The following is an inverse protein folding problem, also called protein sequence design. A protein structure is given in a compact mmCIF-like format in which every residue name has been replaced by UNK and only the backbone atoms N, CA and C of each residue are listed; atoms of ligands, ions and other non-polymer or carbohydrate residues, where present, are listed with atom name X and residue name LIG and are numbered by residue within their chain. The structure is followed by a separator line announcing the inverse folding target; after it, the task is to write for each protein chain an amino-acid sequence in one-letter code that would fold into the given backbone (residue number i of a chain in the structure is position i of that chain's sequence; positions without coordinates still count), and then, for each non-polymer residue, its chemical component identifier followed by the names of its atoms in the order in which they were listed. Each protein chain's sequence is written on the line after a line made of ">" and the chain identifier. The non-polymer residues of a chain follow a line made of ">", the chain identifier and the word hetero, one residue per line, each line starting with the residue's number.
data_IF_404580817759
#
_entry.id   IF_404580817759
#
_cell.length_a   1.000
_cell.length_b   1.000
_cell.length_c   1.000
_cell.angle_alpha   90.00
_cell.angle_beta   90.00
_cell.angle_gamma   90.00
#
_symmetry.space_group_name_H-M   'P 1'
#
loop_
_entity.id
_entity.type
_entity.pdbx_description
1 polymer ?
#
# COMPACT_ATOMS: atom_id res chain seq x y z
N UNK A 1 -3.82 -2.37 11.60
CA UNK A 1 -3.45 -2.98 10.88
C UNK A 1 -2.94 -4.41 10.51
N UNK A 2 -2.66 -4.73 9.77
CA UNK A 2 -2.50 -6.43 9.16
C UNK A 2 -1.37 -6.37 8.23
N UNK A 3 -0.35 -7.17 8.61
CA UNK A 3 0.67 -6.71 7.69
C UNK A 3 0.35 -7.14 6.12
N UNK A 4 0.68 -6.28 4.52
CA UNK A 4 0.76 -6.72 3.82
C UNK A 4 -1.03 -6.90 3.17
N UNK A 5 -1.79 -6.34 3.83
CA UNK A 5 -3.13 -6.04 3.84
C UNK A 5 -3.24 -4.30 3.30
N UNK A 6 -4.35 -4.34 2.40
CA UNK A 6 -4.48 -2.64 2.26
C UNK A 6 -5.12 -1.89 3.11
N UNK A 7 -5.36 -2.67 4.22
CA UNK A 7 -5.58 -2.14 5.76
C UNK A 7 -4.37 -0.87 6.39
N UNK A 8 -2.80 -1.55 5.94
CA UNK A 8 -2.19 -0.65 6.03
C UNK A 8 -2.25 0.63 5.48
N UNK A 9 -2.44 0.69 3.91
CA UNK A 9 -1.84 1.82 3.44
C UNK A 9 -3.52 2.43 4.05
N UNK A 10 -4.39 1.83 4.40
CA UNK A 10 -5.32 2.74 5.16
C UNK A 10 -5.05 3.53 6.71
N UNK A 11 -4.52 3.08 6.86
CA UNK A 11 -4.06 3.83 8.13
C UNK A 11 -3.07 4.49 7.78
N UNK A 12 -2.05 4.27 6.80
CA UNK A 12 -1.35 5.67 6.41
C UNK A 12 -1.49 7.10 5.88
N UNK A 13 -2.96 6.78 5.22
CA UNK A 13 -3.83 7.38 4.50
C UNK A 13 -4.35 8.18 5.88
N UNK A 14 -5.45 8.07 6.91
CA UNK A 14 -5.76 8.54 7.95
C UNK A 14 -4.68 9.31 8.50
N UNK A 15 -3.72 8.60 8.94
CA UNK A 15 -2.37 9.65 9.37
C UNK A 15 -2.11 10.72 8.76
N UNK A 16 -1.61 10.71 7.48
CA UNK A 16 -1.67 11.85 6.34
C UNK A 16 -2.91 12.86 6.38
N UNK A 17 -4.30 12.50 6.61
CA UNK A 17 -5.10 13.06 7.01
C UNK A 17 -5.20 13.64 7.91
N UNK A 18 -4.86 13.17 9.24
CA UNK A 18 -5.19 14.03 10.61
C UNK A 18 -3.85 14.77 10.76
N UNK A 19 -2.52 14.72 10.14
CA UNK A 19 -1.34 15.62 9.99
C UNK A 19 -1.86 16.76 9.20
N UNK A 20 -2.82 16.51 8.14
CA UNK A 20 -3.28 17.89 7.22
C UNK A 20 -3.80 18.96 7.46
N UNK A 21 -4.49 18.47 8.91
CA UNK A 21 -5.62 19.18 9.46
C UNK A 21 -4.89 20.72 9.98
N UNK A 22 -3.43 20.26 10.44
CA UNK A 22 -2.40 21.62 10.62
C UNK A 22 -2.17 22.48 9.27
N UNK A 23 -2.24 23.83 9.22
CA UNK A 23 -2.10 24.19 8.06
C UNK A 23 -0.61 24.31 8.42
N UNK A 24 0.30 24.42 9.58
CA UNK A 24 2.29 24.44 9.60
C UNK A 24 2.52 22.57 8.88
N UNK A 25 1.59 21.98 9.10
CA UNK A 25 2.30 21.16 8.52
C UNK A 25 2.99 20.83 7.41
N UNK A 26 4.03 20.81 6.79
CA UNK A 26 4.51 21.42 5.46
C UNK A 26 5.70 19.93 5.04
N UNK A 27 5.52 18.70 5.71
CA UNK A 27 6.58 17.55 5.39
C UNK A 27 5.83 16.35 6.25
N UNK A 28 5.57 15.57 5.47
CA UNK A 28 5.26 14.02 6.12
C UNK A 28 5.71 13.18 6.05
N UNK A 29 6.39 12.53 6.68
CA UNK A 29 6.98 11.46 7.24
C UNK A 29 6.90 10.64 7.58
N UNK A 30 6.98 8.68 7.43
CA UNK A 30 6.19 7.98 7.84
C UNK A 30 7.26 6.74 8.73
N UNK A 31 7.39 7.18 9.57
CA UNK A 31 8.28 6.17 10.56
C UNK A 31 7.48 5.02 11.61
N UNK A 32 8.42 4.11 11.93
CA UNK A 32 7.45 2.90 12.93
C UNK A 32 8.58 2.95 14.28
N UNK A 33 7.87 2.06 15.22
CA UNK A 33 8.49 2.57 16.42
C UNK A 33 10.02 1.77 16.33
N UNK A 34 10.64 0.90 15.47
CA UNK A 34 12.04 0.66 15.36
C UNK A 34 12.79 1.42 14.47
N UNK A 35 12.62 2.91 14.06
CA UNK A 35 12.93 4.15 13.27
C UNK A 35 13.86 4.24 14.63
N UNK A 36 15.18 4.80 14.06
CA UNK A 36 16.21 5.46 14.87
C UNK A 36 16.37 6.78 14.15
N UNK A 37 16.31 7.71 14.46
CA UNK A 37 16.96 8.56 13.87
C UNK A 37 18.82 9.14 13.69
N UNK A 38 19.75 8.96 12.42
CA UNK A 38 21.07 8.94 12.53
C UNK A 38 21.75 10.33 12.00
N UNK A 39 20.87 11.44 12.33
CA UNK A 39 21.16 12.99 12.23
C UNK A 39 20.40 13.46 13.05
N UNK A 40 21.16 14.47 13.97
CA UNK A 40 20.47 15.30 15.12
C UNK A 40 19.22 16.43 13.94
N UNK A 41 18.09 16.90 14.75
CA UNK A 41 17.22 17.18 14.26
C UNK A 41 17.11 18.80 13.38
N UNK A 42 18.34 19.26 14.12
CA UNK A 42 18.64 20.40 12.81
C UNK A 42 18.92 20.53 11.31
N UNK A 43 19.70 19.34 11.43
CA UNK A 43 19.86 18.68 10.15
C UNK A 43 19.02 17.78 9.52
N UNK A 44 18.21 16.98 9.90
CA UNK A 44 17.16 16.77 9.12
C UNK A 44 16.19 17.15 8.96
N UNK A 45 15.66 18.65 9.42
CA UNK A 45 14.79 19.85 9.78
C UNK A 45 15.55 20.51 8.38
N UNK A 46 16.60 21.00 8.53
CA UNK A 46 16.91 21.63 7.05
C UNK A 46 17.09 21.14 5.97
N UNK A 47 17.54 19.81 5.74
CA UNK A 47 17.55 18.79 4.64
C UNK A 47 16.19 18.84 4.28
N UNK A 48 14.97 18.15 4.92
CA UNK A 48 13.40 18.02 4.37
C UNK A 48 13.05 18.85 4.35
N UNK A 49 13.58 20.22 4.54
CA UNK A 49 12.39 21.78 4.56
C UNK A 49 12.98 22.24 3.38
N UNK A 50 14.46 22.41 2.88
CA UNK A 50 15.13 22.94 1.74
C UNK A 50 15.05 22.17 0.64
N UNK A 51 14.60 20.67 0.47
CA UNK A 51 13.96 20.24 -0.70
C UNK A 51 12.50 20.51 -1.15
N UNK A 52 12.18 20.95 -2.33
CA UNK A 52 10.83 21.30 -2.70
C UNK A 52 10.30 19.64 -3.35
N UNK A 53 10.57 18.53 -2.78
CA UNK A 53 10.40 17.24 -3.42
C UNK A 53 9.92 16.42 -2.84
N UNK A 54 8.89 15.56 -2.68
CA UNK A 54 8.55 14.22 -2.46
C UNK A 54 10.01 13.38 -2.24
N UNK A 55 10.48 12.75 -1.28
CA UNK A 55 11.56 11.76 -1.59
C UNK A 55 10.83 9.96 -1.36
N UNK A 56 10.23 9.09 -2.48
CA UNK A 56 9.59 8.47 -2.70
C UNK A 56 10.43 7.12 -3.51
N UNK A 57 10.20 5.82 -3.10
CA UNK A 57 11.28 4.94 -3.59
C UNK A 57 10.32 4.08 -4.91
N UNK A 58 11.04 4.03 -6.36
CA UNK A 58 10.06 3.73 -7.12
C UNK A 58 10.54 3.47 -8.10
N UNK A 59 10.22 1.73 -8.67
CA UNK A 59 10.99 1.44 -9.60
C UNK A 59 9.96 0.41 -9.93
N UNK A 60 10.33 -0.43 -11.32
CA UNK A 60 9.62 -1.64 -11.74
C UNK A 60 9.65 -2.44 -11.13
N UNK A 61 8.70 -3.38 -10.75
CA UNK A 61 8.79 -4.32 -10.28
C UNK A 61 9.40 -5.66 -11.16
N UNK A 62 10.39 -6.12 -11.52
CA UNK A 62 11.37 -7.15 -12.26
C UNK A 62 10.88 -8.30 -12.33
N UNK A 63 10.07 -8.41 -11.39
CA UNK A 63 9.58 -10.25 -11.26
C UNK A 63 8.22 -10.03 -11.64
N UNK A 64 7.67 -8.81 -11.82
CA UNK A 64 6.17 -8.66 -12.20
C UNK A 64 5.03 -9.82 -11.74
N UNK A 65 5.12 -10.42 -10.49
CA UNK A 65 4.80 -11.58 -9.92
C UNK A 65 3.19 -11.41 -9.16
N UNK A 66 3.82 -9.67 -8.50
CA UNK A 66 2.78 -9.38 -7.99
C UNK A 66 1.24 -8.27 -8.25
N UNK A 67 1.84 -8.12 -9.45
CA UNK A 67 0.34 -7.45 -10.47
C UNK A 67 -0.40 -8.23 -10.48
N UNK A 68 -2.02 -7.81 -10.02
CA UNK A 68 -3.04 -8.59 -10.60
C UNK A 68 -3.62 -8.06 -11.79
N UNK A 69 -3.93 -8.37 -13.18
CA UNK A 69 -4.06 -8.02 -14.39
C UNK A 69 -5.74 -7.50 -14.11
N UNK A 70 -6.67 -7.88 -12.97
CA UNK A 70 -7.97 -7.25 -13.19
C UNK A 70 -7.88 -5.69 -12.42
N UNK A 71 -6.78 -5.00 -12.03
CA UNK A 71 -6.73 -4.10 -11.38
C UNK A 71 -6.45 -2.82 -12.95
N UNK A 72 -6.37 -3.50 -13.68
CA UNK A 72 -6.19 -2.95 -15.18
C UNK A 72 -8.04 -2.42 -15.29
N UNK A 73 -8.17 -0.71 -16.18
CA UNK A 73 -7.62 0.05 -16.56
C UNK A 73 -7.39 0.70 -15.56
N UNK A 74 -7.19 0.72 -14.65
CA UNK A 74 -7.21 2.14 -13.53
C UNK A 74 -5.73 1.88 -13.06
N UNK A 75 -5.33 0.58 -12.95
CA UNK A 75 -4.25 0.66 -12.40
C UNK A 75 -3.43 -0.29 -13.52
N UNK A 76 -2.76 0.31 -14.88
CA UNK A 76 -2.17 -0.33 -16.06
C UNK A 76 -0.57 -1.21 -15.44
N UNK A 77 -0.35 -1.97 -15.64
CA UNK A 77 0.78 -2.77 -15.72
C UNK A 77 2.12 -1.77 -15.85
N UNK A 78 2.46 -0.88 -17.23
CA UNK A 78 3.26 -0.28 -17.43
C UNK A 78 3.12 1.15 -15.80
N UNK A 79 2.10 1.39 -15.27
CA UNK A 79 2.21 1.89 -14.27
C UNK A 79 2.15 1.35 -12.80
N UNK A 80 2.25 0.50 -12.98
CA UNK A 80 2.70 -0.44 -11.76
C UNK A 80 4.37 -0.03 -11.12
N UNK A 81 4.46 0.40 -9.63
CA UNK A 81 5.46 0.63 -9.22
C UNK A 81 5.50 -0.17 -7.66
N UNK A 82 6.95 -0.74 -7.93
CA UNK A 82 7.56 -0.89 -6.56
C UNK A 82 8.65 0.08 -5.62
N UNK A 83 8.22 0.08 -4.42
CA UNK A 83 9.19 0.77 -3.95
C UNK A 83 9.02 0.72 -2.32
N UNK A 84 9.89 1.05 -1.23
CA UNK A 84 9.92 1.22 0.27
C UNK A 84 8.21 1.39 0.67
N UNK A 85 7.80 1.09 1.94
CA UNK A 85 6.69 1.70 2.31
C UNK A 85 7.13 2.80 2.80
N UNK A 86 7.88 3.21 3.16
CA UNK A 86 9.02 4.48 3.95
C UNK A 86 9.35 5.83 2.96
N UNK A 87 8.06 6.85 3.20
CA UNK A 87 8.00 8.12 2.46
C UNK A 87 8.57 9.19 3.44
N UNK A 88 8.97 10.39 2.62
CA UNK A 88 8.72 11.61 2.71
C UNK A 88 7.93 12.60 1.90
N UNK A 89 6.52 13.28 2.25
CA UNK A 89 5.64 13.73 1.14
C UNK A 89 5.80 15.25 1.62
N UNK A 90 5.94 16.61 0.50
CA UNK A 90 5.25 17.24 0.45
C UNK A 90 3.68 17.75 0.85
N UNK A 91 2.95 18.62 1.12
CA UNK A 91 2.08 19.01 1.75
C UNK A 91 0.94 18.02 0.50
N UNK A 92 1.17 18.98 -0.65
CA UNK A 92 1.03 18.50 -1.96
C UNK A 92 0.56 17.51 -2.37
N UNK A 93 1.27 16.65 -2.13
CA UNK A 93 1.54 15.25 -2.40
C UNK A 93 0.67 14.31 -1.35
N UNK A 94 0.65 14.73 0.07
CA UNK A 94 0.01 14.25 1.08
C UNK A 94 -1.58 14.42 0.61
N UNK A 95 -1.70 15.52 0.25
CA UNK A 95 -3.40 15.90 -0.23
C UNK A 95 -3.76 14.94 -0.95
N UNK A 96 -2.88 14.79 -1.88
CA UNK A 96 -3.30 13.78 -3.42
C UNK A 96 -3.15 12.27 -2.89
N UNK A 97 -2.75 11.92 -2.05
CA UNK A 97 -2.26 10.49 -1.25
C UNK A 97 -3.95 10.38 -0.64
N UNK A 98 -4.23 11.43 0.61
CA UNK A 98 -5.53 11.78 0.98
C UNK A 98 -6.80 11.62 0.59
N UNK A 99 -7.01 12.34 -0.82
CA UNK A 99 -7.76 12.55 -1.66
C UNK A 99 -8.27 11.46 -2.59
N UNK A 100 -6.94 10.51 -2.63
CA UNK A 100 -7.38 9.51 -3.70
C UNK A 100 -8.15 8.46 -3.39
N UNK A 101 -9.05 8.21 -3.93
CA UNK A 101 -10.50 7.08 -3.53
C UNK A 101 -10.13 6.00 -4.90
N UNK A 102 -9.72 6.23 -5.90
CA UNK A 102 -9.76 4.88 -7.34
C UNK A 102 -8.59 4.42 -6.80
N UNK A 103 -7.54 4.47 -7.10
CA UNK A 103 -6.14 3.84 -6.74
C UNK A 103 -6.80 2.86 -5.56
N UNK A 104 -6.35 3.61 -4.34
CA UNK A 104 -7.10 2.72 -3.09
C UNK A 104 -8.23 1.72 -3.07
N UNK A 105 -9.21 1.95 -4.09
CA UNK A 105 -9.58 0.60 -3.84
C UNK A 105 -9.76 0.08 -4.96
N UNK A 106 -8.95 -0.27 -5.95
CA UNK A 106 -8.12 -1.09 -6.36
C UNK A 106 -7.76 -2.08 -5.77
N UNK A 107 -6.69 -1.49 -5.19
CA UNK A 107 -5.93 -2.36 -4.26
C UNK A 107 -6.63 -3.01 -3.06
N UNK A 108 -7.61 -2.34 -2.36
CA UNK A 108 -8.49 -2.77 -1.48
C UNK A 108 -8.85 -3.84 -2.27
N UNK A 109 -9.49 -4.25 -3.21
CA UNK A 109 -10.23 -5.06 -4.22
C UNK A 109 -9.57 -6.47 -4.46
N UNK A 110 -8.34 -6.18 -4.78
CA UNK A 110 -7.40 -6.82 -5.91
C UNK A 110 -6.09 -7.49 -4.98
N UNK A 111 -5.61 -7.11 -4.08
CA UNK A 111 -4.98 -7.60 -3.28
C UNK A 111 -4.58 -7.64 -1.77
N UNK A 112 -4.91 -8.80 -1.65
CA UNK A 112 -5.13 -9.45 -0.37
C UNK A 112 -4.77 -10.60 -0.31
N UNK A 113 -3.98 -11.03 1.12
CA UNK A 113 -3.43 -12.22 1.46
C UNK A 113 -3.91 -13.29 1.33
N UNK A 114 -3.21 -14.62 0.48
CA UNK A 114 -3.69 -15.64 0.44
C UNK A 114 -4.05 -16.34 2.21
N UNK A 115 -3.26 -15.76 3.25
CA UNK A 115 -3.09 -16.24 4.13
C UNK A 115 -4.48 -16.77 4.43
N UNK A 116 -5.67 -15.52 4.45
CA UNK A 116 -7.33 -16.35 4.91
C UNK A 116 -7.61 -17.45 4.67
N UNK A 117 -7.50 -17.84 3.54
CA UNK A 117 -8.17 -19.44 3.14
C UNK A 117 -7.22 -20.48 4.08
N UNK A 118 -5.81 -20.45 4.11
CA UNK A 118 -5.50 -21.58 4.97
C UNK A 118 -6.16 -21.33 5.72
N UNK A 119 -6.11 -20.28 6.93
CA UNK A 119 -6.76 -20.21 8.41
C UNK A 119 -8.15 -20.13 8.28
N UNK A 120 -8.74 -20.38 7.44
CA UNK A 120 -10.41 -20.36 7.33
C UNK A 120 -10.67 -21.46 6.73
N UNK A 121 -10.04 -22.71 6.26
CA UNK A 121 -9.77 -23.61 5.71
C UNK A 121 -9.53 -25.16 6.73
N UNK A 122 -8.93 -24.41 7.89
CA UNK A 122 -8.70 -24.93 9.07
C UNK A 122 -9.69 -24.48 10.03
N UNK A 123 -10.23 -23.76 9.95
CA UNK A 123 -11.81 -23.00 11.08
C UNK A 123 -12.62 -24.33 10.26
N UNK A 124 -13.03 -24.03 9.22
CA UNK A 124 -14.35 -24.86 8.52
C UNK A 124 -13.80 -26.52 8.34
N UNK A 125 -12.55 -26.79 8.77
CA UNK A 125 -12.26 -28.34 9.24
C UNK A 125 -12.55 -28.72 10.70
N UNK A 126 -12.26 -28.08 11.05
CA UNK A 126 -12.68 -28.23 12.86
C UNK A 126 -14.56 -28.16 13.06
N UNK A 127 -14.91 -27.29 12.28
CA UNK A 127 -16.76 -27.57 12.35
C UNK A 127 -17.32 -28.45 11.57
N UNK A 128 -16.25 -29.27 10.87
CA UNK A 128 -16.76 -30.94 10.27
C UNK A 128 -16.45 -32.03 11.50
N UNK A 129 -15.84 -31.91 12.26
CA UNK A 129 -16.10 -32.50 13.57
C UNK A 129 -17.37 -32.65 14.29
N UNK A 130 -18.31 -31.55 14.17
CA UNK A 130 -18.94 -31.23 14.67
C UNK A 130 -20.59 -31.77 13.80
N UNK A 131 -19.97 -32.74 12.63
CA UNK A 131 -21.62 -33.31 12.08
C UNK A 131 -22.54 -32.72 10.73
N UNK A 132 -21.70 -31.47 10.56
CA UNK A 132 -23.22 -30.89 9.26
C UNK A 132 -22.31 -31.53 8.00
N UNK A 133 -23.35 -32.00 7.41
CA UNK A 133 -23.48 -32.32 5.94
C UNK A 133 -23.39 -31.52 5.03
N UNK A 134 -22.96 -29.98 4.75
CA UNK A 134 -23.09 -29.12 3.61
C UNK A 134 -23.02 -29.75 2.31
N UNK A 135 -23.76 -29.63 1.33
CA UNK A 135 -23.93 -29.70 -0.29
C UNK A 135 -22.48 -29.21 -0.69
N UNK A 136 -21.60 -30.38 -1.24
CA UNK A 136 -19.95 -29.52 -1.81
C UNK A 136 -20.24 -29.04 -3.09
N UNK A 137 -21.43 -28.96 -3.97
CA UNK A 137 -21.06 -28.51 -5.25
C UNK A 137 -21.39 -26.86 -5.45
N UNK A 138 -21.78 -26.02 -4.48
CA UNK A 138 -21.94 -24.71 -4.79
C UNK A 138 -21.40 -23.78 -3.84
N UNK A 139 -20.67 -24.00 -3.12
CA UNK A 139 -19.97 -23.24 -1.92
C UNK A 139 -18.69 -22.96 -3.09
N UNK A 140 -17.95 -23.84 -3.54
CA UNK A 140 -16.64 -23.96 -4.02
C UNK A 140 -16.38 -23.24 -5.42
N UNK A 141 -17.72 -23.12 -6.28
CA UNK A 141 -17.29 -22.84 -7.37
C UNK A 141 -17.08 -20.41 -7.05
N UNK A 142 -17.64 -19.99 -6.19
CA UNK A 142 -17.61 -18.18 -5.60
C UNK A 142 -16.12 -18.47 -4.59
N UNK A 143 -15.19 -19.39 -4.50
CA UNK A 143 -13.88 -18.82 -3.67
C UNK A 143 -12.80 -19.71 -4.62
N UNK A 144 -12.63 -19.46 -5.69
CA UNK A 144 -11.21 -19.69 -6.54
C UNK A 144 -11.22 -18.22 -7.21
N UNK A 145 -11.17 -17.21 -6.87
CA UNK A 145 -10.79 -15.71 -7.03
C UNK A 145 -8.94 -15.74 -6.55
N UNK A 146 -8.29 -16.09 -7.22
CA UNK A 146 -7.25 -16.14 -6.80
C UNK A 146 -6.54 -14.77 -6.23
N UNK A 147 -6.75 -14.93 -4.92
CA UNK A 147 -6.32 -13.97 -4.07
C UNK A 147 -5.00 -13.56 -4.16
N UNK A 148 -4.15 -12.24 -4.77
CA UNK A 148 -3.22 -12.13 -5.07
C UNK A 148 -2.58 -11.16 -4.00
N UNK A 149 -1.93 -11.65 -3.47
CA UNK A 149 -0.52 -10.48 -2.24
C UNK A 149 -0.05 -9.74 -3.29
N UNK A 150 -0.59 -8.89 -3.22
CA UNK A 150 0.28 -8.07 -3.78
C UNK A 150 1.13 -6.69 -2.48
N UNK A 151 1.38 -7.01 -1.75
CA UNK A 151 1.83 -6.01 -0.17
C UNK A 151 1.22 -4.60 -0.67
N UNK A 152 0.47 -3.92 -0.37
CA UNK A 152 0.09 -2.64 -1.07
C UNK A 152 0.98 -1.11 -0.14
N UNK A 153 1.21 -1.74 0.50
CA UNK A 153 2.15 -0.19 1.36
C UNK A 153 3.67 -0.51 0.61
N UNK A 154 3.86 -1.35 0.11
CA UNK A 154 4.98 -1.44 -0.66
C UNK A 154 4.72 -1.02 -2.25
N UNK A 155 3.60 -0.94 -2.43
CA UNK A 155 3.47 -0.44 -4.10
C UNK A 155 2.22 0.99 -4.34
N UNK A 156 1.36 1.14 -2.88
CA UNK A 156 0.64 1.78 -3.80
C UNK A 156 0.65 3.74 -3.64
N UNK A 157 2.05 3.67 -3.11
CA UNK A 157 2.00 5.74 -3.17
C UNK A 157 2.92 5.97 -4.38
N UNK A 158 3.71 5.18 -4.94
CA UNK A 158 4.54 4.99 -5.87
C UNK A 158 3.90 4.72 -7.42
N UNK A 159 2.44 4.17 -7.37
CA UNK A 159 1.77 3.40 -8.15
C UNK A 159 0.62 4.70 -7.85
N UNK A 160 0.05 4.91 -7.42
CA UNK A 160 -0.66 6.08 -7.52
C UNK A 160 -0.25 7.36 -8.26
N UNK A 161 1.10 7.68 -7.61
CA UNK A 161 1.92 8.83 -8.21
C UNK A 161 2.35 8.66 -9.40
N UNK A 162 2.73 6.93 -10.09
CA UNK A 162 3.04 6.99 -11.68
C UNK A 162 1.56 7.68 -12.80
N UNK A 163 0.22 6.87 -11.97
CA UNK A 163 -0.85 6.97 -12.66
C UNK A 163 -1.24 8.30 -12.81
N UNK A 164 -1.32 9.39 -11.49
CA UNK A 164 -1.46 10.71 -11.37
C UNK A 164 -0.66 11.79 -12.36
N UNK A 165 0.10 11.41 -11.84
CA UNK A 165 1.70 12.58 -11.90
C UNK A 165 2.77 11.89 -12.67
N UNK A 166 3.25 12.69 -13.73
CA UNK A 166 4.47 12.12 -14.25
C UNK A 166 5.89 11.65 -13.36
N UNK A 167 5.47 10.93 -12.83
CA UNK A 167 6.73 11.00 -11.76
C UNK A 167 8.26 10.00 -13.03
N UNK A 168 9.07 10.83 -13.33
CA UNK A 168 10.06 10.10 -13.67
C UNK A 168 11.13 9.70 -12.59
N UNK A 169 11.37 8.42 -12.63
CA UNK A 169 12.30 7.27 -12.04
C UNK A 169 13.30 8.49 -11.61
N UNK A 170 13.34 9.33 -10.40
CA UNK A 170 14.40 9.75 -9.55
C UNK A 170 15.12 8.74 -8.46
N UNK A 171 15.56 7.81 -8.20
CA UNK A 171 16.49 7.66 -6.89
C UNK A 171 17.01 8.40 -6.75
N UNK A 172 16.66 8.74 -5.08
CA UNK A 172 17.51 9.48 -4.04
C UNK A 172 17.67 8.33 -2.59
N UNK A 173 18.45 6.76 -3.88
CA UNK A 173 19.02 6.72 -1.90
C UNK A 173 19.91 7.39 -1.23
N UNK A 174 19.88 6.83 0.18
CA UNK A 174 20.80 7.15 0.78
C UNK A 174 22.34 6.99 0.50
#
# INVERSE_FOLDING_TARGET
>A
VAWGEPTMVQAEKMLFAAALEDPANQRFVLLSDSCVPLYNFSYTYTYLMGSPKSIVDSFTDKTEKRYNPNMSPVIRKDKWRKGSQWVMLIRKHAEVVVGDKHVFQVFRKHCKMVVTNALLGQKLVNARRLGFVFRRKQILKGAAQEEHDCIPDEHYVQTLFSVRLVIVDKYFGF
#
